data_IF_743281210055
#
_entry.id   IF_743281210055
#
_cell.length_a   1.000
_cell.length_b   1.000
_cell.length_c   1.000
_cell.angle_alpha   90.00
_cell.angle_beta   90.00
_cell.angle_gamma   90.00
#
_symmetry.space_group_name_H-M   'P 1'
#
loop_
_entity.id
_entity.type
_entity.pdbx_description
1 polymer ?
#
# COMPACT_ATOMS: atom_id res chain seq x y z
N UNK A 1 -0.88 8.45 -14.96
CA UNK A 1 -0.66 7.49 -13.64
C UNK A 1 -1.39 6.28 -14.13
N UNK A 2 -0.82 5.21 -14.06
CA UNK A 2 -1.37 3.77 -13.62
C UNK A 2 -0.95 3.43 -12.59
N UNK A 3 -2.23 2.76 -12.13
CA UNK A 3 -2.18 2.18 -10.81
C UNK A 3 -2.99 0.38 -11.36
N UNK A 4 -2.57 -0.28 -10.53
CA UNK A 4 -2.64 -1.68 -10.56
C UNK A 4 -3.28 -2.26 -9.18
N UNK A 5 -4.37 -2.48 -8.93
CA UNK A 5 -4.82 -3.06 -7.49
C UNK A 5 -4.71 -4.47 -7.58
N UNK A 6 -3.95 -5.46 -6.78
CA UNK A 6 -4.04 -6.98 -6.92
C UNK A 6 -4.73 -7.38 -5.46
N UNK A 7 -5.38 -8.12 -5.34
CA UNK A 7 -6.09 -8.52 -4.16
C UNK A 7 -5.80 -10.34 -4.11
N UNK A 8 -4.85 -10.08 -2.99
CA UNK A 8 -3.91 -12.07 -2.70
C UNK A 8 -5.10 -12.70 -1.67
N UNK A 9 -5.92 -12.12 -1.53
CA UNK A 9 -6.85 -11.97 -0.25
C UNK A 9 -8.28 -12.54 -0.84
N UNK A 10 -8.92 -13.72 -0.19
CA UNK A 10 -10.46 -14.08 -0.92
C UNK A 10 -11.63 -13.30 0.39
N UNK A 11 -11.23 -12.52 1.19
CA UNK A 11 -12.48 -11.69 2.07
C UNK A 11 -12.46 -10.51 1.33
N UNK A 12 -13.95 -10.70 1.18
CA UNK A 12 -14.29 -9.59 0.61
C UNK A 12 -14.32 -8.11 1.64
N UNK A 13 -12.94 -7.88 1.56
CA UNK A 13 -12.30 -6.41 2.61
C UNK A 13 -12.85 -4.99 1.73
N UNK A 14 -13.90 -4.29 2.70
CA UNK A 14 -13.56 -3.04 1.82
C UNK A 14 -12.33 -2.32 1.69
N UNK A 15 -11.88 -2.16 0.40
CA UNK A 15 -10.59 -1.23 0.20
C UNK A 15 -10.92 -0.17 -0.38
N UNK A 16 -10.24 0.94 -0.73
CA UNK A 16 -10.49 1.94 -1.49
C UNK A 16 -10.53 1.73 -2.99
N UNK A 17 -11.63 2.80 -3.65
CA UNK A 17 -11.46 2.42 -5.05
C UNK A 17 -10.24 3.10 -5.52
N UNK A 18 -9.79 2.26 -7.01
CA UNK A 18 -8.58 3.43 -7.48
C UNK A 18 -8.54 4.71 -7.99
N UNK A 19 -9.94 5.27 -8.08
CA UNK A 19 -10.15 6.47 -8.16
C UNK A 19 -9.79 7.26 -6.78
N UNK A 20 -9.87 6.90 -5.63
CA UNK A 20 -9.60 7.24 -3.96
C UNK A 20 -7.83 7.10 -4.43
N UNK A 21 -7.38 6.21 -4.85
CA UNK A 21 -6.17 5.90 -4.53
C UNK A 21 -5.32 6.90 -5.66
N UNK A 22 -6.38 7.41 -6.88
CA UNK A 22 -5.44 8.02 -8.27
C UNK A 22 -5.67 9.74 -7.46
N UNK A 23 -6.79 9.78 -6.98
CA UNK A 23 -7.07 11.24 -5.88
C UNK A 23 -5.57 11.48 -4.96
N UNK A 24 -5.16 10.35 -3.85
CA UNK A 24 -4.23 10.78 -3.26
C UNK A 24 -2.83 10.87 -3.81
N UNK A 25 -2.70 10.13 -4.87
CA UNK A 25 -1.37 10.34 -5.66
C UNK A 25 -1.38 11.55 -6.54
N UNK A 26 -2.32 11.99 -6.92
CA UNK A 26 -2.28 12.85 -7.58
C UNK A 26 -1.39 14.51 -7.39
N UNK A 27 -1.02 14.76 -6.06
CA UNK A 27 -0.44 15.57 -5.52
C UNK A 27 0.91 15.16 -5.45
N UNK A 28 1.28 14.28 -5.13
CA UNK A 28 2.76 13.48 -5.05
C UNK A 28 3.56 13.76 -6.50
N UNK A 29 2.24 12.93 -7.37
CA UNK A 29 3.64 12.59 -9.12
C UNK A 29 2.74 13.83 -9.80
N UNK A 30 2.27 14.95 -9.65
CA UNK A 30 1.95 16.32 -10.42
C UNK A 30 2.75 15.93 -11.80
N UNK A 31 1.72 15.99 -13.02
CA UNK A 31 2.72 15.99 -14.14
C UNK A 31 3.73 14.56 -14.82
N UNK A 32 3.96 13.44 -13.60
CA UNK A 32 4.98 12.81 -13.65
C UNK A 32 3.93 11.43 -14.73
N UNK A 33 3.80 10.45 -15.28
CA UNK A 33 3.62 9.45 -15.81
C UNK A 33 4.19 7.88 -15.47
N UNK A 34 3.73 7.76 -13.64
CA UNK A 34 4.06 6.44 -12.98
C UNK A 34 3.11 5.42 -13.17
N UNK A 35 3.85 4.38 -12.83
CA UNK A 35 3.38 3.21 -12.34
C UNK A 35 3.25 2.26 -11.50
N UNK A 36 2.31 2.08 -10.27
CA UNK A 36 2.70 1.90 -9.30
C UNK A 36 1.69 0.40 -9.51
N UNK A 37 1.79 -0.50 -8.37
CA UNK A 37 1.25 -1.75 -7.96
C UNK A 37 0.81 -1.38 -6.55
N UNK A 38 -0.34 -1.77 -6.37
CA UNK A 38 -1.12 -1.84 -4.87
C UNK A 38 -1.53 -3.34 -4.33
N UNK A 39 -0.86 -3.98 -3.73
CA UNK A 39 -1.67 -5.69 -3.64
C UNK A 39 -2.16 -5.60 -1.89
N UNK A 40 -3.25 -6.25 -1.99
CA UNK A 40 -4.07 -6.54 -0.83
C UNK A 40 -3.71 -8.02 -0.56
N UNK A 41 -3.30 -8.03 0.77
CA UNK A 41 -2.29 -9.21 1.14
C UNK A 41 -3.35 -9.78 2.45
N UNK A 42 -3.21 -10.66 2.97
CA UNK A 42 -3.71 -11.43 4.19
C UNK A 42 -2.36 -11.13 5.68
N UNK A 43 -3.30 -11.32 6.41
CA UNK A 43 -2.25 -10.74 8.09
C UNK A 43 -0.69 -12.40 7.37
N UNK A 44 -0.86 -12.99 7.20
CA UNK A 44 0.18 -14.21 7.23
C UNK A 44 1.41 -13.87 5.85
N UNK A 45 0.73 -13.46 5.02
CA UNK A 45 1.44 -12.88 3.84
C UNK A 45 2.09 -11.45 4.07
N UNK A 46 1.33 -10.45 4.81
CA UNK A 46 2.31 -9.77 5.08
C UNK A 46 3.57 -9.84 6.15
N UNK A 47 3.01 -10.86 7.00
CA UNK A 47 4.41 -11.51 8.23
C UNK A 47 5.66 -11.68 7.67
N UNK A 48 4.87 -12.71 6.61
CA UNK A 48 5.82 -13.43 5.58
C UNK A 48 6.64 -12.55 5.02
N UNK A 49 6.33 -11.41 4.10
CA UNK A 49 7.12 -10.65 3.64
C UNK A 49 7.93 -9.55 4.23
N UNK A 50 7.38 -9.55 5.42
CA UNK A 50 8.34 -8.59 6.61
C UNK A 50 9.17 -9.28 7.20
N UNK A 51 9.21 -10.57 7.73
CA UNK A 51 10.41 -11.53 7.96
C UNK A 51 11.26 -11.55 6.39
N UNK A 52 10.78 -12.03 5.49
CA UNK A 52 11.58 -12.01 3.97
C UNK A 52 12.58 -10.77 3.71
N UNK A 53 11.87 -9.97 3.86
CA UNK A 53 12.63 -8.47 3.07
C UNK A 53 12.96 -7.22 4.17
N UNK A 54 12.63 -7.57 5.67
CA UNK A 54 12.71 -6.50 6.47
C UNK A 54 13.12 -7.83 7.46
N UNK A 55 13.89 -9.04 8.32
CA UNK A 55 14.06 -9.73 8.84
C UNK A 55 13.39 -9.12 10.27
N UNK A 56 12.07 -9.20 10.24
CA UNK A 56 11.04 -8.87 11.19
C UNK A 56 9.83 -10.03 11.08
N UNK A 57 10.00 -10.58 11.76
CA UNK A 57 8.99 -11.56 12.25
C UNK A 57 7.42 -11.11 13.24
N UNK A 58 7.22 -9.71 12.54
CA UNK A 58 5.65 -9.16 12.98
C UNK A 58 5.11 -8.70 12.51
N UNK A 59 3.46 -8.72 12.42
CA UNK A 59 2.38 -7.87 11.35
C UNK A 59 3.20 -6.35 11.30
N UNK A 60 2.40 -5.84 10.52
CA UNK A 60 2.58 -4.50 10.09
C UNK A 60 1.30 -4.26 8.63
N UNK A 61 0.90 -2.83 8.72
CA UNK A 61 0.13 -2.18 7.77
C UNK A 61 0.39 -2.35 6.56
N UNK A 62 1.44 -1.78 5.85
CA UNK A 62 2.01 -1.61 4.88
C UNK A 62 3.53 -1.84 5.00
N UNK A 63 3.85 -2.55 3.55
CA UNK A 63 5.50 -2.80 3.01
C UNK A 63 5.22 -2.17 1.63
N UNK A 64 6.66 -1.58 1.38
CA UNK A 64 6.93 -0.86 -0.04
C UNK A 64 8.01 -1.55 -0.70
N UNK A 65 8.26 -2.05 -1.61
CA UNK A 65 9.06 -2.53 -2.58
C UNK A 65 9.41 -1.93 -3.77
N UNK A 66 10.53 -0.49 -3.41
CA UNK A 66 10.76 -0.17 -4.78
C UNK A 66 11.38 -1.02 -5.98
N UNK A 67 11.15 -0.28 -7.11
CA UNK A 67 11.66 -1.06 -8.34
C UNK A 67 13.34 -0.54 -8.08
N UNK A 68 14.54 -0.84 -7.89
CA UNK A 68 15.27 -0.55 -8.00
C UNK A 68 16.16 0.16 -9.38
N UNK A 69 15.89 -0.42 -10.50
CA UNK A 69 16.08 0.20 -11.50
C UNK A 69 14.95 0.92 -12.17
N UNK A 70 14.72 1.98 -12.08
CA UNK A 70 14.24 2.78 -12.84
C UNK A 70 13.75 2.83 -14.94
N UNK A 71 12.26 1.26 -14.80
CA UNK A 71 12.19 1.07 -16.19
C UNK A 71 11.52 2.19 -16.33
N UNK A 72 12.42 2.54 -17.36
CA UNK A 72 11.86 3.70 -18.60
C UNK A 72 10.92 3.03 -19.38
N UNK A 73 9.68 3.47 -20.06
CA UNK A 73 9.41 2.69 -21.58
C UNK A 73 9.97 3.14 -22.45
N UNK A 74 9.97 2.54 -23.78
CA UNK A 74 10.71 2.76 -25.19
C UNK A 74 10.90 4.07 -25.29
N UNK A 75 9.99 5.62 -24.44
CA UNK A 75 10.50 6.40 -24.74
C UNK A 75 10.72 7.31 -23.50
N UNK A 76 11.49 6.46 -22.41
CA UNK A 76 11.74 7.57 -21.37
C UNK A 76 10.23 8.12 -20.44
N UNK A 77 9.27 7.86 -21.16
CA UNK A 77 7.74 8.78 -20.96
C UNK A 77 7.46 8.37 -19.00
N UNK A 78 7.66 6.91 -19.22
CA UNK A 78 6.87 5.58 -17.76
C UNK A 78 8.04 5.25 -16.83
N UNK A 79 8.14 5.56 -15.87
CA UNK A 79 8.38 5.37 -14.30
C UNK A 79 7.53 4.32 -13.85
N UNK A 80 7.92 2.94 -13.53
CA UNK A 80 7.27 2.26 -12.96
C UNK A 80 8.38 2.19 -11.31
N UNK A 81 7.18 2.41 -10.51
CA UNK A 81 7.93 2.83 -8.98
C UNK A 81 7.70 1.78 -7.99
N UNK A 82 7.14 0.19 -8.54
CA UNK A 82 7.65 -0.51 -7.67
C UNK A 82 6.00 -1.34 -7.02
N UNK A 83 5.74 -2.09 -5.84
CA UNK A 83 5.02 -2.63 -5.16
C UNK A 83 4.67 -1.92 -4.20
N UNK A 84 3.37 -2.04 -3.50
CA UNK A 84 2.83 -1.53 -2.06
C UNK A 84 2.17 -2.84 -1.54
N UNK A 85 2.33 -3.37 -1.06
CA UNK A 85 1.79 -4.25 0.38
C UNK A 85 1.13 -4.01 1.21
N UNK A 86 -0.39 -3.96 0.83
CA UNK A 86 -0.91 -3.39 2.17
C UNK A 86 -2.31 -4.98 2.71
N UNK A 87 -2.17 -4.89 4.45
CA UNK A 87 -2.94 -5.63 4.88
C UNK A 87 -4.17 -4.93 5.43
N UNK A 88 -4.97 -4.92 4.29
CA UNK A 88 -6.22 -3.91 4.93
C UNK A 88 -6.84 -4.60 6.24
N UNK A 89 -6.57 -6.01 6.94
CA UNK A 89 -7.40 -6.40 8.33
C UNK A 89 -6.91 -5.47 9.22
N UNK A 90 -5.48 -5.86 8.87
CA UNK A 90 -4.48 -5.03 10.41
C UNK A 90 -4.36 -3.52 9.92
N UNK A 91 -4.73 -3.14 9.16
CA UNK A 91 -4.82 -1.80 9.32
C UNK A 91 -5.84 -1.31 9.70
N UNK A 92 -7.39 -1.99 9.61
CA UNK A 92 -8.44 -1.57 10.46
C UNK A 92 -8.27 -1.73 11.44
N UNK A 93 -7.85 -2.48 12.32
CA UNK A 93 -7.45 -3.06 13.65
C UNK A 93 -6.18 -2.23 13.97
N UNK A 94 -5.21 -1.29 13.97
CA UNK A 94 -4.68 -0.28 13.98
C UNK A 94 -5.44 1.32 13.79
N UNK A 95 -6.67 1.04 12.92
CA UNK A 95 -7.18 2.73 12.93
C UNK A 95 -8.28 2.85 14.13
N UNK A 96 -8.90 1.15 14.33
CA UNK A 96 -9.85 1.31 15.18
C UNK A 96 -8.94 1.53 17.10
N UNK A 97 -7.92 1.07 17.18
CA UNK A 97 -7.45 1.43 18.37
C UNK A 97 -6.35 2.68 18.39
N UNK A 98 -6.08 3.34 17.16
CA UNK A 98 -5.42 4.92 17.21
C UNK A 98 -7.10 5.34 17.61
N UNK A 99 -8.46 5.32 16.91
CA UNK A 99 -9.27 5.78 17.30
C UNK A 99 -9.76 5.90 18.58
N UNK A 100 -9.23 4.92 19.27
CA UNK A 100 -10.08 4.65 20.68
C UNK A 100 -8.45 5.06 21.45
N UNK A 101 -7.27 5.99 21.31
CA UNK A 101 -6.83 6.17 21.87
C UNK A 101 -6.86 7.61 21.97
N UNK A 102 -7.13 7.77 20.72
CA UNK A 102 -7.79 9.54 20.47
C UNK A 102 -8.68 10.22 21.19
N UNK A 103 -9.86 9.30 21.42
CA UNK A 103 -10.95 9.55 22.42
C UNK A 103 -10.23 9.72 23.75
N UNK A 104 -9.46 8.41 23.89
CA UNK A 104 -9.28 8.36 25.64
C UNK A 104 -8.01 9.78 26.10
N UNK A 105 -7.74 10.56 24.99
CA UNK A 105 -6.67 11.86 25.18
C UNK A 105 -7.43 12.93 24.84
N UNK A 106 -8.54 12.61 24.49
CA UNK A 106 -9.98 14.07 24.26
C UNK A 106 -9.61 14.92 23.15
N UNK A 107 -9.38 13.90 21.81
CA UNK A 107 -8.47 14.31 20.86
C UNK A 107 -9.97 14.64 19.84
N UNK A 108 -10.83 13.74 20.07
CA UNK A 108 -12.10 13.35 18.97
C UNK A 108 -13.10 12.65 20.05
#
# INVERSE_FOLDING_TARGET
MKINIQKATKINERIPHKKDFTKWLYYIFFNKKIELTIRIVTINEIILLNHTYRNKNIPTNVLSFPMNNIYLDKNHKKLYLGDIAICSSYLKKEAYQFKKMLKNIGLI
#
